data_IF_222782465028
#
_entry.id   IF_222782465028
#
_cell.length_a   1.000
_cell.length_b   1.000
_cell.length_c   1.000
_cell.angle_alpha   90.00
_cell.angle_beta   90.00
_cell.angle_gamma   90.00
#
_symmetry.space_group_name_H-M   'P 1'
#
loop_
_entity.id
_entity.type
_entity.pdbx_description
1 polymer ?
#
# COMPACT_ATOMS: atom_id res chain seq x y z
N UNK A 1 -10.63 -5.35 -16.26
CA UNK A 1 -11.04 -5.58 -14.82
C UNK A 1 -12.04 -6.14 -14.08
N UNK A 2 -12.35 -6.96 -14.12
CA UNK A 2 -13.44 -7.65 -12.82
C UNK A 2 -13.56 -9.47 -12.78
N UNK A 3 -12.44 -9.65 -11.60
CA UNK A 3 -12.36 -10.82 -11.19
C UNK A 3 -12.16 -10.89 -9.84
N UNK A 4 -11.24 -9.75 -9.48
CA UNK A 4 -10.88 -9.70 -8.07
C UNK A 4 -11.23 -9.21 -7.50
N UNK A 5 -12.46 -8.03 -7.68
CA UNK A 5 -13.22 -7.13 -7.28
C UNK A 5 -14.16 -7.59 -5.96
N UNK A 6 -14.89 -8.46 -6.02
CA UNK A 6 -16.01 -9.03 -5.40
C UNK A 6 -15.98 -9.77 -3.83
N UNK A 7 -14.69 -10.53 -3.91
CA UNK A 7 -14.47 -11.37 -2.54
C UNK A 7 -12.77 -11.25 -1.74
N UNK A 8 -12.48 -10.22 -2.69
CA UNK A 8 -11.15 -9.85 -2.36
C UNK A 8 -11.05 -8.79 -1.35
N UNK A 9 -11.25 -8.48 -0.11
CA UNK A 9 -11.00 -7.74 1.39
C UNK A 9 -10.75 -6.17 0.37
N UNK A 10 -11.12 -5.26 0.06
CA UNK A 10 -10.79 -4.20 -0.65
C UNK A 10 -9.37 -3.93 0.03
N UNK A 11 -9.19 -4.06 1.75
CA UNK A 11 -8.16 -3.96 1.80
C UNK A 11 -6.77 -4.51 2.02
N UNK A 12 -6.74 -5.87 1.24
CA UNK A 12 -5.64 -6.48 0.81
C UNK A 12 -5.32 -6.42 -0.44
N UNK A 13 -5.85 -5.36 -1.74
CA UNK A 13 -5.80 -5.83 -2.85
C UNK A 13 -4.07 -5.28 -3.28
N UNK A 14 -3.63 -4.44 -2.10
CA UNK A 14 -2.26 -3.78 -2.67
C UNK A 14 -0.90 -5.06 -1.97
N UNK A 15 -1.61 -5.54 -0.82
CA UNK A 15 -0.93 -6.39 0.70
C UNK A 15 -0.69 -7.42 -0.01
N UNK A 16 -1.76 -8.05 -1.12
CA UNK A 16 -1.40 -9.58 -1.32
C UNK A 16 -0.09 -10.24 -2.47
N UNK A 17 -0.47 -8.75 -3.43
CA UNK A 17 0.91 -9.06 -3.95
C UNK A 17 2.22 -8.79 -3.74
N UNK A 18 2.49 -7.68 -2.69
CA UNK A 18 3.54 -7.56 -1.71
C UNK A 18 4.14 -8.55 -1.21
N UNK A 19 3.20 -9.63 -0.90
CA UNK A 19 3.83 -11.14 -0.39
C UNK A 19 3.76 -11.78 -0.86
N UNK A 20 3.73 -11.74 -1.95
CA UNK A 20 4.03 -12.46 -2.82
C UNK A 20 5.29 -12.17 -3.79
N UNK A 21 6.06 -10.78 -3.83
CA UNK A 21 6.83 -10.53 -4.80
C UNK A 21 8.07 -9.29 -4.17
N UNK A 22 7.64 -8.95 -3.10
CA UNK A 22 8.68 -7.78 -2.52
C UNK A 22 9.76 -8.57 -1.69
N UNK A 23 10.93 -8.47 -1.93
CA UNK A 23 11.77 -9.22 -1.42
C UNK A 23 12.96 -7.81 -0.56
N UNK A 24 13.57 -8.34 0.54
CA UNK A 24 13.98 -7.16 1.99
C UNK A 24 14.95 -6.60 0.91
N UNK A 25 14.63 -5.11 0.86
CA UNK A 25 15.49 -4.01 0.09
C UNK A 25 14.85 -3.50 -1.37
N UNK A 26 13.75 -4.00 -1.56
CA UNK A 26 13.11 -3.62 -2.80
C UNK A 26 11.98 -2.10 -2.09
N UNK A 27 11.19 -1.15 -2.97
CA UNK A 27 11.17 -0.45 -2.65
C UNK A 27 9.27 -0.54 -3.16
N UNK A 28 8.53 0.37 -2.30
CA UNK A 28 7.12 0.55 -2.49
C UNK A 28 7.15 1.93 -2.66
N UNK A 29 6.65 2.41 -3.99
CA UNK A 29 5.80 3.58 -4.46
C UNK A 29 4.46 3.74 -4.27
N UNK A 30 3.96 4.41 -3.26
CA UNK A 30 2.78 4.77 -3.32
C UNK A 30 1.99 6.04 -3.71
N UNK A 31 0.96 5.99 -4.09
CA UNK A 31 0.48 7.34 -4.98
C UNK A 31 -0.68 7.07 -4.33
N UNK A 32 -1.08 8.05 -3.42
CA UNK A 32 -2.56 8.38 -2.47
C UNK A 32 -2.92 10.20 -2.78
N UNK A 33 -4.18 10.59 -3.06
CA UNK A 33 -4.03 11.95 -3.16
C UNK A 33 -5.05 11.83 -1.73
N UNK A 34 -6.32 11.41 -1.26
CA UNK A 34 -6.46 11.76 0.13
C UNK A 34 -5.61 11.36 1.11
N UNK A 35 -4.52 10.12 1.18
CA UNK A 35 -3.39 9.76 2.11
C UNK A 35 -4.05 8.64 3.32
N UNK A 36 -5.55 8.84 2.96
CA UNK A 36 -6.42 7.78 3.94
C UNK A 36 -7.06 6.82 3.60
N UNK A 37 -6.31 6.09 2.30
CA UNK A 37 -6.88 5.20 2.02
C UNK A 37 -6.65 3.84 2.99
N UNK A 38 -7.57 2.86 3.50
CA UNK A 38 -7.29 1.78 4.29
C UNK A 38 -6.71 0.74 3.48
N UNK A 39 -6.90 0.43 2.11
CA UNK A 39 -5.89 -0.20 1.37
C UNK A 39 -4.38 0.07 0.85
N UNK A 40 -4.57 1.08 0.93
CA UNK A 40 -2.99 1.69 0.41
C UNK A 40 -1.79 2.04 1.95
N UNK A 41 -2.58 2.08 2.72
CA UNK A 41 -1.88 2.16 4.11
C UNK A 41 -1.32 0.39 4.90
N UNK A 42 -2.73 -0.73 4.46
CA UNK A 42 -2.03 -1.95 4.56
C UNK A 42 -1.34 -2.37 3.67
N UNK A 43 -1.10 -1.87 2.31
CA UNK A 43 0.27 -1.75 1.86
C UNK A 43 1.30 -1.53 2.16
N UNK A 44 1.51 -0.62 2.51
CA UNK A 44 2.83 0.69 3.23
C UNK A 44 2.89 -0.54 4.34
N UNK A 45 2.37 -0.57 5.08
CA UNK A 45 2.41 -1.59 6.22
C UNK A 45 2.92 -2.77 5.62
N UNK A 46 2.04 -3.62 4.73
CA UNK A 46 2.99 -4.65 4.46
C UNK A 46 4.54 -4.98 3.74
N UNK A 47 4.87 -3.62 2.76
CA UNK A 47 5.74 -3.12 2.04
C UNK A 47 6.61 -3.25 3.55
N UNK A 48 6.60 -2.24 4.59
CA UNK A 48 7.48 -2.01 5.58
C UNK A 48 8.13 -3.33 6.79
N UNK A 49 6.67 -4.15 6.72
CA UNK A 49 7.24 -5.75 7.37
C UNK A 49 7.78 -6.24 6.70
N UNK A 50 7.75 -6.61 5.21
CA UNK A 50 8.69 -7.06 4.26
C UNK A 50 10.13 -6.85 4.40
N UNK A 51 10.74 -6.19 5.11
CA UNK A 51 11.98 -4.84 5.01
C UNK A 51 12.08 -4.48 3.83
N UNK A 52 11.04 -4.05 3.18
CA UNK A 52 10.97 -3.43 2.24
C UNK A 52 11.09 -1.97 2.33
N UNK A 53 11.65 -0.62 1.57
CA UNK A 53 11.46 1.09 1.73
C UNK A 53 10.19 1.34 1.10
N UNK A 54 9.31 2.40 1.84
CA UNK A 54 8.48 2.70 1.49
C UNK A 54 8.27 4.28 0.99
N UNK A 55 8.05 4.75 -0.07
CA UNK A 55 7.70 6.23 -0.72
C UNK A 55 6.94 6.40 -0.64
N UNK A 56 5.88 7.68 -0.33
CA UNK A 56 4.83 7.91 -0.55
C UNK A 56 5.00 9.20 -0.95
N UNK A 57 3.35 9.57 -2.18
CA UNK A 57 3.20 10.38 -3.04
C UNK A 57 1.62 11.11 -2.54
N UNK A 58 1.81 11.38 -1.78
CA UNK A 58 -0.13 12.29 -1.18
C UNK A 58 -0.06 13.67 -1.60
N UNK A 59 -1.18 14.26 -1.71
CA UNK A 59 -1.91 15.20 -2.34
C UNK A 59 -2.33 15.93 -1.05
N UNK A 60 -2.22 16.01 -0.03
CA UNK A 60 -2.96 16.61 1.23
C UNK A 60 -1.73 16.94 2.47
N UNK A 61 -2.59 17.36 3.71
CA UNK A 61 -1.76 18.10 4.54
C UNK A 61 -0.65 17.51 5.03
N UNK A 62 -0.02 17.50 5.79
CA UNK A 62 1.49 16.84 6.22
C UNK A 62 0.80 15.87 7.49
N UNK A 63 0.20 15.70 8.14
CA UNK A 63 -0.65 15.08 8.85
C UNK A 63 -1.31 13.89 8.52
N UNK A 64 -1.33 13.89 7.61
CA UNK A 64 -1.99 12.38 7.02
C UNK A 64 -1.75 11.17 7.12
N UNK A 65 -2.09 9.88 7.52
CA UNK A 65 -1.70 8.59 7.96
C UNK A 65 -0.73 8.25 6.73
N UNK A 66 -0.12 8.48 5.35
CA UNK A 66 1.02 8.40 4.74
C UNK A 66 2.13 9.01 5.21
N UNK A 67 1.65 9.94 6.13
CA UNK A 67 3.15 11.11 6.38
C UNK A 67 3.66 10.25 7.62
#
# INVERSE_FOLDING_TARGET
MTAAANDINYESVFAEPLRWRMAEGDMLASISSSGNSPNVLAGCKTALSLGGDVVTLSEMKPDNALC
#
